data_IF_415801695011
#
_entry.id   IF_415801695011
#
_cell.length_a   1.000
_cell.length_b   1.000
_cell.length_c   1.000
_cell.angle_alpha   90.00
_cell.angle_beta   90.00
_cell.angle_gamma   90.00
#
_symmetry.space_group_name_H-M   'P 1'
#
loop_
_entity.id
_entity.type
_entity.pdbx_description
1 polymer ?
#
# COMPACT_ATOMS: atom_id res chain seq x y z
N UNK A 1 31.32 2.62 34.37
CA UNK A 1 29.70 2.54 34.04
C UNK A 1 29.70 1.37 33.30
N UNK A 2 28.67 0.45 33.51
CA UNK A 2 28.35 -1.04 33.23
C UNK A 2 28.12 -0.29 31.34
N UNK A 3 29.03 -0.89 30.26
CA UNK A 3 28.05 -1.24 29.31
C UNK A 3 26.83 -1.99 29.07
N UNK A 4 25.66 -2.12 29.08
CA UNK A 4 24.37 -2.39 28.89
C UNK A 4 24.68 -3.37 27.72
N UNK A 5 25.25 -4.35 27.94
CA UNK A 5 25.19 -5.12 25.84
C UNK A 5 23.44 -5.10 25.82
N UNK A 6 22.87 -4.78 24.85
CA UNK A 6 21.55 -5.46 24.66
C UNK A 6 22.04 -6.58 23.63
N UNK A 7 21.85 -7.80 24.44
CA UNK A 7 21.90 -8.93 23.60
C UNK A 7 20.63 -9.04 22.84
N UNK A 8 21.33 -8.89 21.30
CA UNK A 8 20.38 -8.75 20.27
C UNK A 8 19.53 -10.02 19.85
N UNK A 9 18.14 -9.95 20.55
CA UNK A 9 17.56 -11.19 20.40
C UNK A 9 17.30 -12.64 19.41
N UNK A 10 17.99 -11.84 18.30
CA UNK A 10 17.68 -12.59 17.01
C UNK A 10 18.77 -13.22 16.44
N UNK A 11 20.05 -12.53 16.88
CA UNK A 11 21.35 -12.99 16.36
C UNK A 11 21.79 -14.03 17.95
N UNK A 12 20.91 -14.79 18.84
CA UNK A 12 21.30 -15.62 19.61
C UNK A 12 22.18 -16.89 19.22
N UNK A 13 23.42 -17.22 20.19
CA UNK A 13 24.62 -17.85 18.88
C UNK A 13 23.44 -18.94 19.84
N UNK A 14 22.37 -19.51 20.14
CA UNK A 14 21.73 -20.91 20.66
C UNK A 14 20.62 -20.93 19.35
N UNK A 15 20.97 -22.38 18.61
CA UNK A 15 20.49 -22.66 17.40
C UNK A 15 18.76 -22.80 17.27
N UNK A 16 18.14 -23.16 18.30
CA UNK A 16 17.09 -23.27 18.95
C UNK A 16 16.13 -22.18 19.00
N UNK A 17 16.45 -21.10 19.54
CA UNK A 17 16.02 -19.79 19.93
C UNK A 17 15.82 -19.20 17.99
N UNK A 18 16.84 -19.21 17.37
CA UNK A 18 16.99 -19.14 16.17
C UNK A 18 15.71 -19.63 15.11
N UNK A 19 16.01 -21.33 15.75
CA UNK A 19 14.48 -21.54 14.67
C UNK A 19 13.04 -21.26 14.78
N UNK A 20 12.87 -21.17 16.35
CA UNK A 20 11.62 -20.91 16.79
C UNK A 20 11.52 -19.47 16.65
N UNK A 21 12.10 -18.36 16.57
CA UNK A 21 12.03 -16.92 16.13
C UNK A 21 11.73 -17.05 14.89
N UNK A 22 12.41 -17.90 13.30
CA UNK A 22 12.44 -18.00 12.56
C UNK A 22 10.77 -18.63 11.82
N UNK A 23 10.80 -19.87 12.81
CA UNK A 23 9.09 -19.97 12.68
C UNK A 23 8.10 -19.17 13.03
N UNK A 24 7.87 -18.24 14.09
CA UNK A 24 7.19 -17.56 14.33
C UNK A 24 7.35 -16.00 13.47
N UNK A 25 8.35 -15.47 13.04
CA UNK A 25 8.15 -15.14 11.63
C UNK A 25 7.24 -15.55 10.46
N UNK A 26 8.03 -17.09 9.96
CA UNK A 26 7.21 -17.07 8.89
C UNK A 26 5.85 -17.14 8.99
N UNK A 27 5.16 -18.04 10.09
CA UNK A 27 3.82 -18.08 10.75
C UNK A 27 3.32 -16.63 10.63
N UNK A 28 3.85 -15.28 11.02
CA UNK A 28 3.20 -13.85 10.73
C UNK A 28 3.11 -13.57 9.55
N UNK A 29 4.69 -14.00 9.07
CA UNK A 29 3.87 -13.18 7.19
C UNK A 29 3.20 -14.51 6.36
N UNK A 30 2.99 -15.61 6.72
CA UNK A 30 1.61 -16.78 6.45
C UNK A 30 0.76 -15.52 6.84
N UNK A 31 0.02 -14.70 7.79
CA UNK A 31 -0.76 -14.67 8.53
C UNK A 31 -0.99 -13.41 7.74
N UNK A 32 -0.23 -12.35 7.18
CA UNK A 32 -0.13 -11.23 6.26
C UNK A 32 -0.82 -11.63 5.03
N UNK A 33 -0.20 -12.44 4.40
CA UNK A 33 -0.52 -13.33 3.29
C UNK A 33 -2.22 -13.84 3.31
N UNK A 34 -2.50 -14.19 4.38
CA UNK A 34 -3.81 -14.22 4.39
C UNK A 34 -4.77 -12.96 4.44
N UNK A 35 -4.03 -11.73 5.07
CA UNK A 35 -5.15 -10.73 4.98
C UNK A 35 -5.11 -10.25 3.82
N UNK A 36 -3.96 -10.48 2.77
CA UNK A 36 -4.04 -9.66 1.17
C UNK A 36 -5.07 -10.68 0.77
N UNK A 37 -5.11 -11.51 0.75
CA UNK A 37 -6.24 -12.56 -0.09
C UNK A 37 -8.03 -12.01 0.63
N UNK A 38 -7.87 -11.98 1.75
CA UNK A 38 -9.70 -11.72 2.52
C UNK A 38 -9.55 -9.90 1.39
N UNK A 39 -8.71 -9.03 1.46
CA UNK A 39 -8.94 -7.60 1.40
C UNK A 39 -8.74 -8.20 -0.83
N UNK A 40 -8.12 -8.47 -0.99
CA UNK A 40 -8.04 -8.82 -2.74
C UNK A 40 -9.09 -9.39 -3.11
N UNK A 41 -10.30 -10.12 -2.64
CA UNK A 41 -11.29 -11.03 -2.57
C UNK A 41 -12.09 -9.62 -2.59
N UNK A 42 -12.07 -9.28 -1.41
CA UNK A 42 -13.37 -8.01 -1.14
C UNK A 42 -13.38 -7.04 -2.49
N UNK A 43 -12.17 -6.56 -2.71
CA UNK A 43 -11.99 -5.37 -3.92
C UNK A 43 -12.37 -6.38 -5.13
N UNK A 44 -12.68 -7.75 -5.67
CA UNK A 44 -12.46 -8.22 -6.72
C UNK A 44 -14.11 -8.40 -6.66
N UNK A 45 -14.72 -8.59 -5.76
CA UNK A 45 -16.07 -8.69 -5.07
C UNK A 45 -16.40 -7.27 -5.87
N UNK A 46 -16.37 -6.07 -5.33
CA UNK A 46 -17.01 -5.12 -5.96
C UNK A 46 -16.40 -4.54 -7.23
N UNK A 47 -15.38 -4.90 -8.06
CA UNK A 47 -14.96 -4.91 -9.77
C UNK A 47 -16.51 -5.55 -10.18
N UNK A 48 -16.83 -6.57 -9.89
CA UNK A 48 -17.66 -7.63 -10.18
C UNK A 48 -19.41 -7.08 -10.04
N UNK A 49 -19.40 -6.50 -9.13
CA UNK A 49 -20.45 -6.02 -8.97
C UNK A 49 -20.69 -4.79 -10.13
N UNK A 50 -19.49 -4.00 -9.81
CA UNK A 50 -19.75 -2.57 -10.47
C UNK A 50 -19.52 -2.81 -11.97
N UNK A 51 -19.12 -4.24 -12.41
CA UNK A 51 -19.49 -4.62 -13.72
C UNK A 51 -20.97 -4.91 -14.33
N UNK A 52 -21.66 -5.52 -13.37
CA UNK A 52 -23.19 -5.93 -13.63
C UNK A 52 -24.26 -4.68 -13.70
N UNK A 53 -23.39 -3.83 -12.26
CA UNK A 53 -24.92 -2.85 -12.56
C UNK A 53 -24.81 -1.58 -12.88
N UNK A 54 -23.43 -1.13 -13.12
CA UNK A 54 -22.91 -0.25 -14.06
C UNK A 54 -22.27 -0.08 -15.32
N UNK A 55 -22.57 -1.59 -15.72
CA UNK A 55 -21.67 -1.72 -17.13
C UNK A 55 -20.38 -1.36 -17.45
N UNK A 56 -19.49 -0.80 -16.31
CA UNK A 56 -18.89 -0.49 -15.71
C UNK A 56 -17.08 -1.18 -15.03
N UNK A 57 -16.18 -1.25 -15.02
CA UNK A 57 -14.90 -1.79 -14.42
C UNK A 57 -14.35 -0.41 -13.65
N UNK A 58 -14.50 0.43 -12.11
CA UNK A 58 -13.50 1.27 -11.83
C UNK A 58 -12.18 0.75 -11.72
N UNK A 59 -12.29 -0.64 -11.08
CA UNK A 59 -10.59 -1.36 -11.16
C UNK A 59 -10.39 -1.51 -12.31
N UNK A 60 -8.88 -1.23 -12.65
CA UNK A 60 -8.37 -1.87 -13.97
C UNK A 60 -7.50 -2.82 -13.63
N UNK A 61 -6.59 -2.76 -12.45
CA UNK A 61 -6.20 -4.30 -11.76
C UNK A 61 -5.85 -4.04 -10.23
N UNK A 62 -5.54 -5.22 -9.78
CA UNK A 62 -5.28 -5.04 -8.24
C UNK A 62 -3.88 -5.71 -8.53
N UNK A 63 -3.15 -5.27 -7.56
CA UNK A 63 -1.39 -5.61 -7.20
C UNK A 63 -1.27 -5.93 -5.75
N UNK A 64 -0.52 -6.90 -5.48
CA UNK A 64 -0.45 -7.07 -4.24
C UNK A 64 1.14 -7.29 -3.59
N UNK A 65 1.38 -7.17 -2.65
CA UNK A 65 2.74 -7.30 -1.88
C UNK A 65 2.93 -7.36 -0.82
N UNK A 66 3.71 -8.28 0.06
CA UNK A 66 4.52 -8.47 1.39
C UNK A 66 6.06 -7.86 1.00
N UNK A 67 6.15 -6.67 2.19
CA UNK A 67 7.05 -6.40 2.69
C UNK A 67 8.71 -7.41 2.82
N UNK A 68 9.07 -6.88 2.11
CA UNK A 68 10.63 -8.27 2.22
C UNK A 68 11.60 -8.12 3.63
N UNK A 69 11.36 -9.16 4.24
CA UNK A 69 12.03 -9.26 5.14
C UNK A 69 13.17 -8.02 5.60
N UNK A 70 14.24 -8.34 4.70
CA UNK A 70 15.04 -6.81 4.57
C UNK A 70 14.67 -5.40 5.14
N UNK A 71 13.65 -5.36 4.44
CA UNK A 71 13.24 -3.92 4.44
C UNK A 71 11.82 -3.70 5.83
N UNK A 72 11.87 -5.19 6.36
CA UNK A 72 10.80 -5.33 7.55
C UNK A 72 11.36 -4.94 8.70
N UNK A 73 13.29 -5.26 8.48
CA UNK A 73 14.35 -5.18 9.96
C UNK A 73 14.51 -3.89 9.40
N UNK A 74 14.80 -3.10 8.18
CA UNK A 74 15.52 -1.72 8.40
C UNK A 74 14.40 -0.55 8.38
N UNK A 75 13.15 -1.03 8.66
CA UNK A 75 12.21 -0.13 9.26
C UNK A 75 11.84 -0.08 10.19
N UNK A 76 12.30 -1.08 11.18
CA UNK A 76 11.88 -1.54 12.47
C UNK A 76 13.07 -0.50 13.53
N UNK A 77 14.13 -1.36 12.59
CA UNK A 77 15.62 -0.18 13.16
C UNK A 77 15.69 1.36 12.97
N UNK A 78 15.25 2.09 11.87
CA UNK A 78 14.68 3.31 11.94
C UNK A 78 13.78 3.85 13.25
N UNK A 79 13.11 3.06 13.73
CA UNK A 79 12.09 3.45 14.26
C UNK A 79 12.46 2.74 15.55
N UNK A 80 13.79 2.20 16.12
CA UNK A 80 13.95 2.58 17.47
C UNK A 80 13.55 0.85 17.67
N UNK A 81 12.92 0.07 16.78
CA UNK A 81 12.31 -1.18 17.64
C UNK A 81 13.23 -2.68 17.15
N UNK A 82 12.94 -3.08 18.08
CA UNK A 82 14.32 -4.96 17.57
C UNK A 82 12.54 -5.54 16.78
N UNK A 83 13.52 -6.62 16.25
CA UNK A 83 12.92 -7.35 15.23
C UNK A 83 12.20 -7.74 15.17
N UNK A 84 10.73 -7.64 16.59
CA UNK A 84 10.29 -8.94 17.01
C UNK A 84 8.60 -8.92 15.89
N UNK A 85 7.96 -10.07 15.91
CA UNK A 85 6.58 -10.46 15.61
C UNK A 85 5.61 -9.28 16.27
N UNK A 86 5.80 -9.21 17.76
CA UNK A 86 5.02 -8.24 18.17
C UNK A 86 5.25 -6.88 17.55
N UNK A 87 6.79 -6.50 17.49
CA UNK A 87 6.74 -5.15 16.81
C UNK A 87 6.45 -4.93 15.96
N UNK A 88 6.81 -6.13 14.90
CA UNK A 88 6.08 -6.12 13.44
C UNK A 88 4.55 -5.59 13.16
N UNK A 89 4.19 -6.91 14.22
CA UNK A 89 2.44 -6.27 14.30
C UNK A 89 1.63 -4.89 14.57
N UNK A 90 2.38 -4.65 15.63
CA UNK A 90 2.14 -3.21 15.92
C UNK A 90 2.54 -1.73 15.28
N UNK A 91 4.32 -1.69 15.14
CA UNK A 91 4.48 -1.10 14.63
C UNK A 91 5.17 -0.40 13.00
N UNK A 92 4.38 -1.54 12.47
CA UNK A 92 4.36 -1.56 10.59
C UNK A 92 2.76 -1.71 9.99
N UNK A 93 2.60 -0.91 9.61
CA UNK A 93 1.42 -0.70 8.76
C UNK A 93 1.38 -1.29 7.37
N UNK A 94 2.59 -1.20 6.66
CA UNK A 94 2.57 -1.61 4.95
C UNK A 94 3.63 -3.08 5.26
N UNK A 95 3.23 -4.18 5.75
CA UNK A 95 3.92 -5.62 5.85
C UNK A 95 2.64 -5.98 4.85
N UNK A 96 1.60 -5.93 5.20
CA UNK A 96 0.67 -6.39 4.26
C UNK A 96 0.57 -5.63 3.18
N UNK A 97 0.38 -5.14 1.59
CA UNK A 97 0.01 -3.85 1.02
C UNK A 97 -0.65 -4.33 -0.36
N UNK A 98 -1.91 -3.64 -0.75
CA UNK A 98 -2.40 -4.07 -1.66
C UNK A 98 -2.37 -2.70 -2.25
N UNK A 99 -2.20 -2.68 -3.70
CA UNK A 99 -2.62 -1.79 -4.26
C UNK A 99 -3.97 -1.86 -5.62
N UNK A 100 -5.08 -0.73 -5.93
CA UNK A 100 -5.82 -1.21 -6.16
C UNK A 100 -5.47 0.08 -7.66
N UNK A 101 -5.60 -0.35 -8.89
CA UNK A 101 -5.97 0.87 -10.29
C UNK A 101 -6.76 0.94 -10.62
N UNK A 102 -7.34 2.00 -10.95
CA UNK A 102 -8.81 2.68 -11.18
C UNK A 102 -8.78 3.41 -12.24
N UNK A 103 -9.23 3.18 -13.19
CA UNK A 103 -9.45 4.10 -14.10
C UNK A 103 -9.47 5.69 -14.43
N UNK A 104 -10.16 6.16 -13.10
CA UNK A 104 -10.52 7.66 -12.80
C UNK A 104 -10.72 7.96 -11.43
N UNK A 105 -10.31 8.96 -10.86
CA UNK A 105 -10.18 9.87 -10.00
C UNK A 105 -11.57 9.59 -8.60
N UNK A 106 -12.64 9.53 -9.38
CA UNK A 106 -13.81 9.13 -8.62
C UNK A 106 -14.14 7.84 -8.80
N UNK A 107 -13.56 6.95 -8.63
CA UNK A 107 -13.76 5.60 -9.10
C UNK A 107 -12.78 5.44 -7.64
N UNK A 108 -11.71 6.15 -7.68
CA UNK A 108 -10.76 5.59 -5.97
C UNK A 108 -11.42 5.69 -4.73
N UNK A 109 -12.37 7.27 -4.74
CA UNK A 109 -12.71 7.72 -3.65
C UNK A 109 -14.05 6.69 -3.54
N UNK A 110 -14.74 6.22 -4.75
CA UNK A 110 -16.18 5.12 -4.94
C UNK A 110 -15.17 4.11 -4.24
N UNK A 111 -14.42 3.52 -4.52
CA UNK A 111 -13.57 2.03 -4.06
C UNK A 111 -13.36 2.23 -2.61
N UNK A 112 -12.64 3.22 -2.38
CA UNK A 112 -12.44 3.41 -1.19
C UNK A 112 -13.59 3.69 0.48
N UNK A 113 -14.62 4.52 -0.20
CA UNK A 113 -15.79 4.20 0.10
C UNK A 113 -16.66 3.09 0.43
N UNK A 114 -16.84 2.46 -0.83
CA UNK A 114 -17.86 0.82 -0.28
C UNK A 114 -16.89 0.13 0.25
N UNK A 115 -15.07 0.20 0.74
CA UNK A 115 -14.12 -1.22 1.46
C UNK A 115 -14.78 -0.16 2.59
N UNK A 116 -14.52 0.94 3.16
CA UNK A 116 -14.92 1.17 4.22
C UNK A 116 -16.14 1.20 5.05
N UNK A 117 -17.11 1.33 4.27
CA UNK A 117 -18.43 0.40 5.05
C UNK A 117 -18.96 -1.03 5.26
N UNK A 118 -17.61 -1.92 4.55
CA UNK A 118 -18.07 -2.72 4.86
C UNK A 118 -17.56 -3.32 6.88
N UNK A 119 -18.96 -3.65 6.90
CA UNK A 119 -18.84 -3.96 8.63
C UNK A 119 -17.90 -5.01 9.19
N UNK A 120 -17.16 -5.58 8.61
CA UNK A 120 -15.60 -6.13 8.85
C UNK A 120 -14.29 -5.50 8.16
N UNK A 121 -13.92 -4.20 8.28
CA UNK A 121 -13.14 -3.23 7.96
C UNK A 121 -13.00 -2.28 8.55
N UNK A 122 -11.85 -2.54 9.28
CA UNK A 122 -11.55 -1.19 10.28
C UNK A 122 -10.90 -0.26 9.72
N UNK A 123 -11.23 1.18 9.21
CA UNK A 123 -10.30 2.30 8.86
C UNK A 123 -9.53 2.86 9.90
N UNK A 124 -8.09 2.56 10.18
CA UNK A 124 -7.21 2.67 11.16
C UNK A 124 -6.43 4.09 10.26
N UNK A 125 -6.22 4.66 9.16
CA UNK A 125 -5.42 5.82 8.85
C UNK A 125 -5.72 6.03 7.80
N UNK A 126 -6.51 6.98 7.09
CA UNK A 126 -6.30 7.84 5.63
C UNK A 126 -5.36 8.66 5.47
N UNK A 127 -4.87 8.77 4.48
CA UNK A 127 -3.92 9.84 3.57
C UNK A 127 -3.99 9.74 2.23
N UNK A 128 -5.05 11.14 2.21
CA UNK A 128 -5.07 11.49 1.04
C UNK A 128 -4.27 12.34 0.17
N UNK A 129 -2.95 11.43 -0.79
CA UNK A 129 -2.35 12.66 -1.40
C UNK A 129 -2.70 12.83 -2.89
N UNK A 130 -4.02 12.70 -2.84
CA UNK A 130 -4.50 13.03 -4.64
C UNK A 130 -4.69 14.70 -4.19
N UNK A 131 -5.68 15.12 -3.15
CA UNK A 131 -5.72 16.28 -2.51
C UNK A 131 -4.31 16.88 -1.83
N UNK A 132 -3.34 16.33 -1.20
CA UNK A 132 -2.74 16.98 -0.65
C UNK A 132 -1.06 16.46 -1.43
N UNK A 133 -0.85 16.65 -2.47
CA UNK A 133 0.06 15.71 -3.15
C UNK A 133 1.60 16.12 -2.47
N UNK A 134 2.44 15.17 -1.91
CA UNK A 134 3.50 15.53 -1.39
C UNK A 134 4.44 16.33 -2.62
N UNK A 135 5.63 16.99 -1.80
CA UNK A 135 6.44 17.92 -2.80
C UNK A 135 7.38 17.50 -3.66
N UNK A 136 7.37 15.94 -4.21
CA UNK A 136 7.92 15.67 -5.29
C UNK A 136 6.43 15.09 -6.52
N UNK A 137 5.60 15.55 -6.13
CA UNK A 137 4.74 15.73 -7.13
C UNK A 137 3.50 13.74 -6.68
N UNK A 138 4.05 13.09 -5.91
CA UNK A 138 3.77 11.96 -5.18
C UNK A 138 2.10 12.02 -5.70
N UNK A 139 1.20 11.30 -5.78
CA UNK A 139 -0.39 10.87 -5.60
C UNK A 139 -1.02 9.93 -6.00
N UNK A 140 -1.75 9.35 -4.58
CA UNK A 140 -2.41 8.29 -4.23
C UNK A 140 -3.27 8.53 -3.01
N UNK A 141 -4.48 7.44 -3.08
CA UNK A 141 -5.12 7.69 -1.56
C UNK A 141 -4.66 6.01 -0.88
N UNK A 142 -4.13 6.45 0.18
CA UNK A 142 -3.66 5.58 1.31
C UNK A 142 -4.84 5.33 2.39
N UNK A 143 -5.34 4.36 2.19
CA UNK A 143 -6.23 3.61 3.74
C UNK A 143 -5.16 1.95 4.16
N UNK A 144 -5.03 2.84 5.64
CA UNK A 144 -4.73 1.62 6.65
C UNK A 144 -5.82 0.80 7.07
N UNK A 145 -5.94 -0.43 7.13
CA UNK A 145 -7.21 -0.74 7.58
C UNK A 145 -6.74 -2.18 8.55
N UNK A 146 -7.62 -2.84 9.51
CA UNK A 146 -7.67 -4.02 9.80
C UNK A 146 -8.70 -4.43 9.60
N UNK A 147 -8.36 -6.16 8.78
CA UNK A 147 -9.16 -6.84 8.52
C UNK A 147 -9.09 -8.46 9.23
N UNK A 148 -10.33 -8.83 9.60
CA UNK A 148 -10.31 -10.01 10.11
C UNK A 148 -9.94 -11.05 9.21
N UNK A 149 -9.31 -11.84 9.85
CA UNK A 149 -8.49 -13.55 9.26
C UNK A 149 -8.88 -14.20 10.46
N UNK A 150 -9.53 -15.22 9.87
CA UNK A 150 -10.16 -16.59 10.33
C UNK A 150 -9.20 -17.68 10.58
N UNK A 151 -8.25 -17.95 11.17
CA UNK A 151 -7.03 -18.98 11.42
C UNK A 151 -7.93 -20.23 11.77
N UNK A 152 -7.08 -21.56 12.01
CA UNK A 152 -7.54 -22.65 13.34
C UNK A 152 -7.20 -22.39 14.74
N UNK A 153 -7.17 -21.34 14.65
CA UNK A 153 -6.76 -20.62 16.34
C UNK A 153 -7.61 -19.62 16.79
N UNK A 154 -8.44 -19.47 15.67
CA UNK A 154 -9.57 -18.26 16.21
C UNK A 154 -9.46 -16.80 15.00
N UNK A 155 -9.66 -15.87 15.13
CA UNK A 155 -10.23 -14.47 14.59
C UNK A 155 -9.22 -14.15 14.88
N UNK A 156 -8.21 -12.84 14.23
CA UNK A 156 -7.18 -12.24 14.20
C UNK A 156 -7.15 -11.08 13.60
N UNK A 157 -7.07 -10.03 14.31
CA UNK A 157 -7.57 -8.94 13.15
C UNK A 157 -5.96 -8.43 12.39
N UNK A 158 -5.70 -8.40 11.25
CA UNK A 158 -4.22 -8.34 10.86
C UNK A 158 -4.46 -6.51 9.67
N UNK A 159 -3.19 -6.03 10.18
CA UNK A 159 -3.39 -4.81 9.18
C UNK A 159 -2.96 -4.96 7.73
N UNK A 160 -3.34 -4.18 7.09
CA UNK A 160 -2.94 -4.08 6.21
C UNK A 160 -3.02 -2.40 5.09
N UNK A 161 -1.83 -1.95 4.39
CA UNK A 161 -2.04 -1.04 3.70
C UNK A 161 -2.43 -1.13 2.45
N UNK A 162 -3.95 -0.43 1.95
CA UNK A 162 -4.17 -0.62 0.58
C UNK A 162 -3.99 0.79 0.40
N UNK A 163 -3.53 0.97 -1.05
CA UNK A 163 -3.40 2.16 -2.04
C UNK A 163 -4.11 1.88 -3.09
N UNK A 164 -4.64 3.41 -3.43
CA UNK A 164 -6.13 3.56 -4.47
C UNK A 164 -5.23 4.31 -4.93
N UNK A 165 -5.09 4.23 -6.71
CA UNK A 165 -4.51 5.03 -7.58
C UNK A 165 -5.42 4.89 -9.39
N UNK A 166 -5.28 6.06 -10.08
CA UNK A 166 -4.99 5.92 -11.15
C UNK A 166 -3.86 5.36 -11.76
N UNK A 167 -4.47 4.75 -13.51
CA UNK A 167 -3.19 4.39 -14.33
C UNK A 167 -2.18 5.30 -14.43
N UNK A 168 -2.34 6.51 -14.33
CA UNK A 168 -1.31 7.41 -14.63
C UNK A 168 -0.60 7.09 -13.34
N UNK A 169 -1.32 7.76 -12.07
CA UNK A 169 -0.25 8.24 -10.63
C UNK A 169 0.41 6.38 -10.23
N UNK A 170 -0.12 5.04 -10.66
CA UNK A 170 0.49 3.61 -11.06
C UNK A 170 2.10 3.88 -11.88
N UNK A 171 1.69 4.20 -12.82
CA UNK A 171 2.70 4.58 -13.86
C UNK A 171 4.09 5.39 -13.31
N UNK A 172 3.52 6.46 -12.86
CA UNK A 172 4.62 7.55 -12.52
C UNK A 172 5.07 7.17 -11.03
N UNK A 173 4.57 6.56 -10.24
CA UNK A 173 4.72 6.29 -8.75
C UNK A 173 6.11 4.85 -9.43
N UNK A 174 5.65 3.92 -10.42
CA UNK A 174 6.48 3.02 -10.35
C UNK A 174 8.08 3.80 -10.53
N UNK A 175 7.82 4.66 -11.51
CA UNK A 175 9.66 5.38 -12.39
C UNK A 175 10.01 6.10 -10.94
N UNK A 176 9.36 6.33 -10.32
CA UNK A 176 10.11 7.86 -9.16
C UNK A 176 10.61 6.79 -8.55
N UNK A 177 10.26 5.63 -7.90
CA UNK A 177 10.26 4.49 -6.97
C UNK A 177 11.99 3.98 -7.27
N UNK A 178 11.59 3.42 -8.82
CA UNK A 178 13.08 2.77 -9.60
C UNK A 178 14.02 3.92 -9.18
N UNK A 179 13.93 5.25 -9.42
CA UNK A 179 15.10 6.43 -9.20
C UNK A 179 15.83 6.40 -8.05
N UNK A 180 14.55 6.29 -6.72
CA UNK A 180 14.70 6.23 -5.34
C UNK A 180 15.79 5.14 -4.70
N UNK A 181 15.37 4.18 -5.22
CA UNK A 181 15.20 2.92 -4.98
C UNK A 181 17.35 3.07 -4.59
N UNK A 182 17.77 3.23 -5.76
CA UNK A 182 19.19 3.54 -5.68
C UNK A 182 19.96 4.34 -4.37
N UNK A 183 20.55 3.89 -3.60
CA UNK A 183 21.32 4.38 -2.62
C UNK A 183 22.66 5.48 -3.18
N UNK A 184 22.44 6.78 -2.84
CA UNK A 184 23.45 8.14 -3.35
C UNK A 184 23.40 8.49 -4.54
N UNK A 185 21.84 8.17 -5.35
CA UNK A 185 21.14 8.77 -6.46
C UNK A 185 21.24 10.17 -6.11
N UNK A 186 21.29 10.72 -4.83
CA UNK A 186 20.72 12.12 -5.23
C UNK A 186 22.24 13.27 -5.17
N UNK A 187 23.41 12.37 -4.91
CA UNK A 187 24.74 13.22 -5.57
C UNK A 187 25.18 12.68 -7.07
N UNK A 188 24.03 12.06 -7.72
CA UNK A 188 24.10 11.79 -9.29
C UNK A 188 23.95 12.65 -10.24
N UNK A 189 25.38 13.46 -11.06
CA UNK A 189 24.56 14.41 -11.94
C UNK A 189 23.37 13.97 -12.62
N UNK A 190 23.12 14.93 -12.83
CA UNK A 190 21.53 15.32 -13.51
C UNK A 190 20.09 14.41 -12.76
N UNK A 191 20.91 14.11 -11.58
CA UNK A 191 19.58 14.07 -10.60
C UNK A 191 18.24 14.67 -10.63
N UNK A 192 18.58 16.06 -9.97
CA UNK A 192 17.81 17.49 -9.92
C UNK A 192 17.07 17.51 -11.25
N UNK A 193 17.49 17.34 -12.32
CA UNK A 193 17.05 17.72 -13.79
C UNK A 193 15.93 16.67 -14.12
N UNK A 194 16.31 15.49 -13.47
CA UNK A 194 15.33 14.09 -13.88
C UNK A 194 13.88 13.90 -12.64
N UNK A 195 14.41 14.78 -11.25
CA UNK A 195 13.74 14.95 -10.56
C UNK A 195 12.42 16.00 -10.52
N UNK A 196 13.44 16.83 -11.73
CA UNK A 196 11.78 18.27 -12.11
C UNK A 196 11.43 18.16 -12.84
N UNK A 197 11.78 16.82 -13.94
CA UNK A 197 10.84 16.24 -14.88
C UNK A 197 9.95 15.07 -14.65
N UNK A 198 10.46 14.91 -13.60
CA UNK A 198 9.38 14.02 -12.72
C UNK A 198 8.16 14.94 -12.25
N UNK A 199 8.49 15.77 -11.60
CA UNK A 199 7.49 16.81 -10.68
C UNK A 199 6.97 17.48 -12.00
N UNK A 200 6.80 17.87 -13.24
CA UNK A 200 5.84 18.48 -14.61
C UNK A 200 5.47 17.13 -15.00
N UNK A 201 6.08 15.75 -15.09
CA UNK A 201 5.21 14.91 -15.41
C UNK A 201 4.21 14.31 -14.88
N UNK A 202 4.19 14.51 -13.30
CA UNK A 202 3.24 14.26 -12.54
C UNK A 202 1.96 15.06 -12.58
N UNK A 203 2.44 16.75 -12.72
CA UNK A 203 1.53 17.43 -13.12
C UNK A 203 1.01 17.78 -14.25
N UNK A 204 1.62 16.83 -15.56
CA UNK A 204 1.04 16.50 -16.54
C UNK A 204 -0.29 15.58 -15.86
N UNK A 205 0.51 14.36 -15.72
CA UNK A 205 -0.70 13.37 -15.17
C UNK A 205 -2.17 13.40 -14.75
N UNK A 206 -1.91 14.31 -13.83
CA UNK A 206 -2.71 15.02 -12.86
C UNK A 206 -4.02 15.28 -13.31
N UNK A 207 -3.01 16.64 -14.33
CA UNK A 207 -4.01 17.56 -15.47
C UNK A 207 -4.91 16.53 -16.18
N UNK A 208 -4.13 15.70 -16.65
CA UNK A 208 -4.87 14.96 -18.04
C UNK A 208 -5.77 13.43 -17.40
N UNK A 209 -5.59 13.09 -15.91
CA UNK A 209 -6.66 12.31 -15.31
C UNK A 209 -7.55 13.21 -14.90
N UNK A 210 -7.93 14.85 -14.31
CA UNK A 210 -8.87 15.83 -14.13
C UNK A 210 -9.60 15.97 -15.64
N UNK A 211 -8.93 16.25 -16.74
CA UNK A 211 -9.77 16.25 -18.18
C UNK A 211 -10.23 15.26 -18.61
N UNK A 212 -9.94 13.76 -18.28
CA UNK A 212 -10.48 12.66 -18.92
C UNK A 212 -11.84 12.52 -17.86
N UNK A 213 -11.90 12.53 -16.75
CA UNK A 213 -12.61 12.57 -15.96
C UNK A 213 -14.08 13.63 -15.93
N UNK A 214 -13.74 14.82 -16.75
CA UNK A 214 -14.55 15.78 -16.99
C UNK A 214 -15.40 15.10 -18.59
N UNK A 215 -14.76 14.82 -19.22
CA UNK A 215 -14.80 14.00 -20.71
C UNK A 215 -15.79 12.66 -20.36
N UNK A 216 -15.47 12.29 -18.89
CA UNK A 216 -15.94 11.23 -18.86
C UNK A 216 -17.83 11.16 -18.63
N UNK A 217 -17.73 12.27 -17.90
CA UNK A 217 -19.06 13.24 -16.74
C UNK A 217 -19.67 13.88 -18.11
N UNK A 218 -19.49 14.16 -19.15
CA UNK A 218 -19.62 15.10 -20.19
C UNK A 218 -20.33 13.32 -21.16
N UNK A 219 -19.61 12.24 -21.23
CA UNK A 219 -20.31 11.51 -21.94
C UNK A 219 -21.35 10.58 -21.58
N UNK A 220 -21.43 10.60 -20.00
CA UNK A 220 -22.26 10.54 -19.07
C UNK A 220 -23.51 11.37 -19.42
N UNK A 221 -23.63 12.61 -19.61
CA UNK A 221 -24.98 13.47 -19.86
C UNK A 221 -25.61 12.62 -20.86
N UNK A 222 -24.42 12.45 -22.04
CA UNK A 222 -25.36 11.74 -23.26
C UNK A 222 -26.33 10.45 -23.76
N UNK A 223 -26.03 9.59 -22.37
CA UNK A 223 -26.82 8.55 -22.56
C UNK A 223 -28.17 8.68 -21.63
N UNK A 224 -28.13 10.05 -20.42
CA UNK A 224 -28.97 9.89 -19.66
C UNK A 224 -30.33 10.99 -20.42
N UNK A 225 -29.93 11.59 -21.74
CA UNK A 225 -31.22 11.63 -22.62
C UNK A 225 -31.75 10.80 -23.50
#
# INVERSE_FOLDING_TARGET
>A
MNEEHTEKPWLSSDPQKFIDNASRFNDLMMQYRCAIREIRTKCEVLDDEFSVEYKRNPISFIKSRIKKPESIYRKLQKLGYDFTPENIRTQLHDVAGVRVVCSFIDDIYTVADLLSSQDDITVVEIRDYIKNPKPNGYRSYHMIVDVPVFFSKGKTLMRAEIQIRTIGMDFWATLEHQLRYKKGIEQMEGYESISDALLESAQTISHMDMEMDRIKDMIGQFHEI
#
